data_IF_316008699799
#
_entry.id   IF_316008699799
#
_cell.length_a   1.000
_cell.length_b   1.000
_cell.length_c   1.000
_cell.angle_alpha   90.00
_cell.angle_beta   90.00
_cell.angle_gamma   90.00
#
_symmetry.space_group_name_H-M   'P 1'
#
loop_
_entity.id
_entity.type
_entity.pdbx_description
1 polymer ?
#
# COMPACT_ATOMS: atom_id res chain seq x y z
N UNK A 1 -22.66 4.79 -5.55
CA UNK A 1 -22.49 4.11 -4.07
C UNK A 1 -21.69 2.85 -4.52
N UNK A 2 -20.38 2.91 -4.33
CA UNK A 2 -19.61 1.65 -4.83
C UNK A 2 -19.47 1.07 -3.44
N UNK A 3 -20.31 0.05 -3.21
CA UNK A 3 -20.85 -0.85 -1.68
C UNK A 3 -19.04 -1.65 -1.96
N UNK A 4 -18.51 -1.05 -0.37
CA UNK A 4 -17.35 -1.62 -0.41
C UNK A 4 -17.54 -3.47 -0.13
N UNK A 5 -16.39 -4.07 -1.45
CA UNK A 5 -16.49 -5.44 -1.23
C UNK A 5 -16.71 -5.99 0.39
N UNK A 6 -17.25 -6.10 0.77
CA UNK A 6 -17.03 -6.98 1.88
C UNK A 6 -15.91 -7.84 2.89
N UNK A 7 -14.82 -7.73 3.23
CA UNK A 7 -13.40 -8.25 3.61
C UNK A 7 -14.07 -9.94 3.78
N UNK A 8 -13.40 -10.22 3.31
CA UNK A 8 -13.30 -11.87 3.39
C UNK A 8 -12.46 -12.58 4.31
N UNK A 9 -11.62 -12.22 4.68
CA UNK A 9 -10.32 -12.58 6.03
C UNK A 9 -11.38 -13.44 6.90
N UNK A 10 -10.82 -14.93 6.82
CA UNK A 10 -11.14 -15.94 8.13
C UNK A 10 -9.75 -15.56 9.36
N UNK A 11 -10.32 -14.82 10.00
CA UNK A 11 -9.22 -14.40 11.15
C UNK A 11 -9.13 -15.90 11.95
N UNK A 12 -9.94 -16.40 12.23
CA UNK A 12 -9.20 -17.56 13.26
C UNK A 12 -8.28 -18.18 12.32
N UNK A 13 -8.45 -18.56 10.80
CA UNK A 13 -7.20 -19.03 10.19
C UNK A 13 -5.86 -18.62 10.16
N UNK A 14 -5.46 -16.86 10.23
CA UNK A 14 -4.33 -16.25 10.43
C UNK A 14 -3.07 -16.69 10.95
N UNK A 15 -2.56 -16.93 11.45
CA UNK A 15 -1.31 -16.79 11.98
C UNK A 15 -0.81 -15.50 12.67
N UNK A 16 -0.92 -14.60 11.86
CA UNK A 16 -0.70 -13.26 12.63
C UNK A 16 -0.82 -12.71 11.50
N UNK A 17 -1.19 -11.21 11.88
CA UNK A 17 -1.43 -9.99 11.13
C UNK A 17 0.13 -9.05 10.87
N UNK A 18 0.39 -8.59 10.32
CA UNK A 18 1.35 -7.33 10.01
C UNK A 18 0.42 -6.03 9.72
N UNK A 19 1.04 -5.12 10.87
CA UNK A 19 -0.13 -4.07 10.62
C UNK A 19 0.97 -3.03 9.88
N UNK A 20 1.92 -3.20 9.20
CA UNK A 20 3.01 -2.12 8.53
C UNK A 20 3.65 -2.83 7.49
N UNK A 21 2.76 -2.67 6.33
CA UNK A 21 2.87 -2.85 4.80
C UNK A 21 3.14 -1.84 4.51
N UNK A 22 3.92 -1.89 3.30
CA UNK A 22 4.37 -0.29 2.49
C UNK A 22 3.90 -1.38 0.98
N UNK A 23 3.15 -0.25 0.47
CA UNK A 23 2.85 0.08 -1.23
C UNK A 23 4.13 0.47 -1.80
N UNK A 24 4.70 -0.28 -2.46
CA UNK A 24 5.82 0.86 -3.15
C UNK A 24 5.98 1.07 -4.78
N UNK A 25 5.41 0.09 -5.25
CA UNK A 25 5.38 0.20 -6.75
C UNK A 25 4.04 -0.37 -7.38
N UNK A 26 3.37 0.91 -8.07
CA UNK A 26 2.30 1.18 -8.60
C UNK A 26 2.18 -0.14 -9.97
N UNK A 27 1.35 -0.51 -10.33
CA UNK A 27 0.62 -1.17 -11.32
C UNK A 27 0.43 -0.61 -12.68
N UNK A 28 -0.52 0.65 -12.27
CA UNK A 28 -1.05 1.03 -12.66
C UNK A 28 0.09 2.18 -13.06
N UNK A 29 0.90 2.86 -12.46
CA UNK A 29 1.58 3.96 -13.18
C UNK A 29 2.85 3.99 -12.36
N UNK A 30 3.68 2.56 -13.12
CA UNK A 30 5.13 2.58 -12.51
C UNK A 30 6.16 3.61 -12.22
N UNK A 31 6.98 3.80 -11.70
CA UNK A 31 7.85 5.13 -11.27
C UNK A 31 9.25 4.28 -11.66
N UNK A 32 10.21 4.76 -11.86
CA UNK A 32 11.88 4.31 -12.17
C UNK A 32 12.03 4.61 -10.64
N UNK A 33 12.92 3.42 -10.35
CA UNK A 33 13.70 4.04 -8.82
C UNK A 33 14.14 5.31 -8.33
N UNK A 34 13.77 6.07 -7.08
CA UNK A 34 14.36 7.02 -6.78
C UNK A 34 15.86 6.94 -6.77
N UNK A 35 16.98 8.30 -5.92
CA UNK A 35 18.07 8.17 -5.86
C UNK A 35 17.93 7.18 -4.25
N UNK A 36 16.88 7.40 -3.64
CA UNK A 36 17.28 6.64 -2.47
C UNK A 36 16.53 5.09 -2.14
N UNK A 37 15.84 4.79 -3.51
CA UNK A 37 15.84 3.87 -3.33
C UNK A 37 17.22 3.02 -3.84
N UNK A 38 17.61 3.17 -4.48
CA UNK A 38 19.00 2.65 -5.25
C UNK A 38 19.84 2.80 -4.50
N UNK A 39 19.77 3.81 -3.56
CA UNK A 39 21.01 3.54 -2.52
C UNK A 39 20.56 2.78 -1.10
N UNK A 40 19.24 2.33 -0.82
CA UNK A 40 19.31 1.46 0.18
C UNK A 40 19.16 0.29 -0.11
N UNK A 41 18.83 -0.05 -1.82
CA UNK A 41 19.23 -1.53 -1.87
C UNK A 41 20.59 -1.89 -1.89
N UNK A 42 21.54 -0.99 -2.37
CA UNK A 42 22.84 -1.13 -2.49
C UNK A 42 22.93 -1.03 -1.08
N UNK A 43 22.64 -0.18 -0.15
CA UNK A 43 23.25 -0.43 1.16
C UNK A 43 22.51 -1.77 2.05
N UNK A 44 21.37 -1.97 1.98
CA UNK A 44 21.16 -3.53 2.39
C UNK A 44 21.39 -4.84 1.43
N UNK A 45 22.08 -4.67 0.61
CA UNK A 45 22.46 -5.87 -0.57
C UNK A 45 21.64 -6.38 -1.54
N UNK A 46 20.09 -5.96 -1.49
CA UNK A 46 19.30 -6.44 -2.44
C UNK A 46 19.25 -5.58 -3.88
N UNK A 47 20.47 -5.22 -3.70
CA UNK A 47 20.44 -4.54 -5.77
C UNK A 47 19.91 -5.28 -6.79
N UNK A 48 19.42 -6.11 -6.58
CA UNK A 48 18.89 -7.06 -7.76
C UNK A 48 17.52 -7.42 -7.73
N UNK A 49 17.16 -7.14 -6.29
CA UNK A 49 15.55 -7.09 -6.18
C UNK A 49 14.80 -6.17 -6.22
N UNK A 50 13.34 -6.35 -7.28
CA UNK A 50 12.49 -4.93 -7.18
C UNK A 50 11.65 -4.98 -5.85
N UNK A 51 11.14 -3.65 -5.65
CA UNK A 51 10.25 -4.03 -4.46
C UNK A 51 8.86 -4.55 -5.54
N UNK A 52 8.02 -5.33 -4.17
CA UNK A 52 7.16 -6.13 -4.54
C UNK A 52 5.95 -5.28 -5.04
N UNK A 53 4.80 -5.74 -5.85
CA UNK A 53 3.43 -4.47 -6.40
C UNK A 53 2.72 -5.65 -5.14
N UNK A 54 1.59 -4.70 -5.12
CA UNK A 54 0.69 -5.16 -4.27
C UNK A 54 0.37 -6.44 -4.32
N UNK A 55 -0.58 -6.75 -5.77
CA UNK A 55 -0.56 -8.90 -6.26
C UNK A 55 1.06 -9.31 -5.21
N UNK A 56 1.71 -8.88 -5.71
CA UNK A 56 3.32 -10.22 -5.51
C UNK A 56 3.01 -9.90 -3.64
N UNK A 57 2.73 -8.74 -2.50
CA UNK A 57 2.28 -8.81 -1.56
C UNK A 57 1.61 -9.64 -1.08
N UNK A 58 0.18 -9.84 -1.38
CA UNK A 58 -0.53 -10.65 -1.24
C UNK A 58 -0.35 -12.62 -1.16
N UNK A 59 0.20 -12.45 -2.45
CA UNK A 59 0.88 -13.73 -2.72
C UNK A 59 1.60 -13.97 -1.13
N UNK A 60 2.51 -13.22 -1.07
CA UNK A 60 3.21 -14.08 0.21
C UNK A 60 2.84 -13.61 1.34
N UNK A 61 2.02 -13.33 1.41
CA UNK A 61 1.21 -13.20 2.87
C UNK A 61 -0.05 -14.53 3.08
N UNK A 62 -0.64 -14.29 1.52
CA UNK A 62 -1.39 -15.64 1.53
C UNK A 62 -0.76 -16.74 1.98
N UNK A 63 0.54 -16.99 1.19
CA UNK A 63 1.45 -18.55 1.29
C UNK A 63 1.84 -19.07 2.99
N UNK A 64 2.45 -17.64 3.65
CA UNK A 64 2.31 -17.72 5.04
C UNK A 64 1.25 -17.67 5.94
N UNK A 65 -0.28 -18.07 5.50
CA UNK A 65 -1.45 -17.83 6.43
C UNK A 65 -1.40 -16.53 7.40
N UNK A 66 -0.52 -15.25 6.87
CA UNK A 66 -0.58 -13.93 7.26
C UNK A 66 -1.52 -12.85 6.54
N UNK A 67 -2.31 -12.43 7.28
CA UNK A 67 -2.97 -10.94 6.52
C UNK A 67 -1.59 -9.63 6.87
N UNK A 68 -2.35 -8.62 6.10
CA UNK A 68 -1.50 -7.45 6.22
C UNK A 68 -2.34 -5.90 6.30
N UNK A 69 -2.06 -4.99 7.06
CA UNK A 69 -2.11 -3.87 6.76
C UNK A 69 -1.19 -2.83 5.55
N UNK A 70 -2.00 -2.78 4.48
CA UNK A 70 -1.39 -2.11 3.41
C UNK A 70 -1.51 -0.52 2.97
N UNK A 71 -0.59 0.24 3.21
CA UNK A 71 -0.49 1.57 2.60
C UNK A 71 0.66 2.05 1.75
N UNK A 72 0.46 3.27 1.40
CA UNK A 72 1.53 4.15 0.65
C UNK A 72 1.42 5.07 1.66
N UNK A 73 3.21 5.44 1.53
CA UNK A 73 3.50 6.62 1.90
C UNK A 73 3.24 7.72 1.30
N UNK A 74 2.58 8.96 1.36
CA UNK A 74 2.27 9.98 0.77
C UNK A 74 3.45 10.60 1.03
N UNK A 75 4.45 10.85 0.80
CA UNK A 75 5.96 11.87 0.64
C UNK A 75 6.32 13.11 -0.03
N UNK A 76 5.43 12.97 -1.48
CA UNK A 76 5.00 13.91 -2.79
C UNK A 76 6.40 15.17 -2.26
N UNK A 77 5.49 15.93 -1.52
CA UNK A 77 5.66 17.08 -1.34
C UNK A 77 7.45 17.28 -0.36
N UNK A 78 7.70 16.36 0.49
CA UNK A 78 9.04 16.07 1.21
C UNK A 78 10.22 15.56 0.40
N UNK A 79 9.45 14.80 -0.41
CA UNK A 79 10.53 13.55 -1.05
C UNK A 79 10.73 13.83 -2.72
N UNK A 80 9.43 13.84 -3.55
CA UNK A 80 9.19 14.36 -4.86
C UNK A 80 8.87 12.96 -5.43
N UNK A 81 8.69 12.01 -4.37
CA UNK A 81 8.01 10.89 -4.70
C UNK A 81 6.64 10.66 -4.90
N UNK A 82 6.16 10.05 -5.93
CA UNK A 82 4.98 9.66 -5.96
C UNK A 82 3.98 8.72 -5.46
N UNK A 83 3.09 8.87 -4.70
CA UNK A 83 2.94 7.24 -4.02
C UNK A 83 2.40 6.65 -4.36
N UNK A 84 1.91 5.09 -4.69
CA UNK A 84 0.90 4.30 -5.37
C UNK A 84 -0.39 5.38 -4.43
N UNK A 85 -1.37 5.33 -5.54
CA UNK A 85 -2.78 6.28 -4.99
C UNK A 85 -3.33 5.47 -4.15
N UNK A 86 -4.38 6.10 -3.06
CA UNK A 86 -5.47 5.38 -2.17
C UNK A 86 -6.31 4.65 -2.81
N UNK A 87 -6.74 5.46 -4.08
CA UNK A 87 -7.15 4.45 -5.13
C UNK A 87 -6.87 2.98 -5.07
N UNK A 88 -5.78 3.12 -6.09
CA UNK A 88 -5.19 1.50 -6.10
C UNK A 88 -5.26 0.87 -4.90
N UNK A 89 -4.72 1.26 -3.75
CA UNK A 89 -4.49 0.18 -2.69
C UNK A 89 -5.52 -0.32 -2.51
N UNK A 90 -6.90 0.90 -2.17
CA UNK A 90 -8.16 0.20 -1.99
C UNK A 90 -8.42 -1.17 -2.62
N UNK A 91 -8.62 -0.52 -4.21
CA UNK A 91 -9.10 -1.49 -5.06
C UNK A 91 -8.48 -2.57 -5.04
N UNK A 92 -6.94 -2.69 -5.26
CA UNK A 92 -6.54 -3.83 -5.20
C UNK A 92 -6.04 -4.79 -3.83
N UNK A 93 -5.91 -4.15 -2.69
CA UNK A 93 -6.36 -4.93 -1.68
C UNK A 93 -8.23 -5.21 -0.87
N UNK A 94 -9.08 -4.59 -2.10
CA UNK A 94 -10.43 -5.40 -2.19
C UNK A 94 -9.84 -6.63 -2.73
N UNK A 95 -9.63 -6.85 -4.22
CA UNK A 95 -9.13 -8.17 -4.43
C UNK A 95 -8.52 -8.82 -3.90
N UNK A 96 -8.18 -8.71 -2.90
CA UNK A 96 -7.49 -9.93 -1.98
C UNK A 96 -7.80 -9.38 -0.50
N UNK A 97 -8.87 -9.37 -0.27
CA UNK A 97 -9.15 -9.11 0.89
C UNK A 97 -9.20 -10.41 1.54
N UNK A 98 -9.02 -11.12 1.28
CA UNK A 98 -8.74 -12.57 2.65
C UNK A 98 -7.45 -12.01 2.58
N UNK A 99 -6.45 -11.31 2.63
CA UNK A 99 -5.25 -10.53 3.52
C UNK A 99 -4.93 -9.64 3.48
N UNK A 100 -5.73 -8.81 3.18
CA UNK A 100 -5.15 -7.20 2.73
C UNK A 100 -5.95 -6.51 3.66
N UNK A 101 -5.92 -5.29 4.69
CA UNK A 101 -6.39 -4.46 5.12
C UNK A 101 -5.90 -3.34 4.24
N UNK A 102 -6.79 -2.45 3.34
CA UNK A 102 -6.40 -0.93 3.26
C UNK A 102 -5.95 -0.13 4.27
N UNK A 103 -5.71 0.78 4.42
CA UNK A 103 -5.11 2.18 5.07
C UNK A 103 -5.13 3.18 3.56
N UNK A 104 -5.59 4.52 3.95
CA UNK A 104 -5.45 5.56 3.31
C UNK A 104 -4.46 6.57 3.62
N UNK A 105 -3.32 6.78 2.70
CA UNK A 105 -1.82 7.60 3.45
C UNK A 105 -2.39 9.36 3.17
N UNK A 106 -2.24 10.17 4.14
CA UNK A 106 -2.63 11.59 3.85
C UNK A 106 -1.33 12.72 3.86
N UNK A 107 -0.82 12.97 2.87
CA UNK A 107 0.31 14.43 3.71
C UNK A 107 -0.31 15.36 4.57
N UNK A 108 0.22 15.59 5.53
CA UNK A 108 -0.19 16.45 6.75
C UNK A 108 -0.15 17.44 5.99
N UNK A 109 1.50 17.64 5.26
CA UNK A 109 1.77 18.76 4.85
C UNK A 109 0.92 19.79 3.62
N UNK A 110 -0.02 18.93 2.97
CA UNK A 110 -1.17 19.43 2.12
C UNK A 110 -2.36 20.56 2.92
N UNK A 111 -2.50 20.49 4.13
CA UNK A 111 -3.16 21.17 4.91
C UNK A 111 -4.52 20.79 4.18
N UNK A 112 -5.23 22.05 4.04
CA UNK A 112 -6.89 21.98 3.71
C UNK A 112 -7.07 21.00 2.72
N UNK A 113 -6.12 20.67 1.81
CA UNK A 113 -6.27 20.01 0.76
C UNK A 113 -6.24 18.38 1.35
N UNK A 114 -5.32 17.90 2.43
CA UNK A 114 -5.11 17.04 2.74
C UNK A 114 -6.39 16.49 3.51
N UNK A 115 -7.47 18.04 4.19
CA UNK A 115 -8.44 17.38 5.50
C UNK A 115 -9.98 16.96 3.99
N UNK A 116 -9.53 17.32 2.84
CA UNK A 116 -10.67 17.26 1.96
C UNK A 116 -10.63 15.36 1.00
N UNK A 117 -9.35 15.71 1.13
CA UNK A 117 -9.00 13.93 0.74
C UNK A 117 -9.53 13.10 1.40
N UNK A 118 -9.08 13.34 2.54
CA UNK A 118 -9.34 12.47 3.95
C UNK A 118 -11.30 12.09 3.86
N UNK A 119 -11.98 13.46 3.38
CA UNK A 119 -13.23 13.13 3.70
C UNK A 119 -13.92 12.50 2.72
N UNK A 120 -13.31 12.94 1.66
CA UNK A 120 -13.50 12.33 -0.10
C UNK A 120 -13.05 10.98 -0.01
N UNK A 121 -11.96 10.47 0.77
CA UNK A 121 -12.10 8.34 1.03
C UNK A 121 -12.96 8.34 2.09
N UNK A 122 -13.30 8.71 3.02
CA UNK A 122 -14.20 8.09 3.99
C UNK A 122 -15.66 8.04 3.24
N UNK A 123 -16.09 8.57 2.62
CA UNK A 123 -17.24 9.05 1.73
C UNK A 123 -17.82 7.88 0.63
N UNK A 124 -16.12 7.19 0.06
CA UNK A 124 -16.58 6.20 -0.94
C UNK A 124 -15.95 5.01 -0.43
#
# INVERSE_FOLDING_TARGET
MTTAKPLQMNVEELVAIDVHTHAEISVRDPQPPTIFQEAAQKYFKHAHESQPTIPQIAAYYRERKMACVIFSVDGLRARGIKPVSNEEVAELAAENSDVMIPFASIDPASGGAGVREALRLIEH
#
